data_IF_625783744673
#
_entry.id   IF_625783744673
#
_cell.length_a   1.000
_cell.length_b   1.000
_cell.length_c   1.000
_cell.angle_alpha   90.00
_cell.angle_beta   90.00
_cell.angle_gamma   90.00
#
_symmetry.space_group_name_H-M   'P 1'
#
loop_
_entity.id
_entity.type
_entity.pdbx_description
1 polymer ?
#
# COMPACT_ATOMS: atom_id res chain seq x y z
N UNK A 1 5.82 -26.63 14.25
CA UNK A 1 5.49 -25.78 15.82
C UNK A 1 6.29 -24.19 15.00
N UNK A 2 5.09 -23.29 14.42
CA UNK A 2 4.87 -22.19 14.24
C UNK A 2 6.55 -21.46 14.55
N UNK A 3 6.95 -20.89 14.35
CA UNK A 3 8.15 -20.18 14.31
C UNK A 3 7.86 -18.50 15.34
N UNK A 4 8.60 -18.23 16.78
CA UNK A 4 7.81 -17.12 16.99
C UNK A 4 7.93 -16.23 16.16
N UNK A 5 6.99 -15.61 16.55
CA UNK A 5 6.95 -13.89 15.25
C UNK A 5 7.89 -12.49 15.98
N UNK A 6 8.92 -12.07 15.49
CA UNK A 6 10.04 -11.42 16.08
C UNK A 6 9.45 -10.11 16.24
N UNK A 7 8.58 -9.73 15.70
CA UNK A 7 7.74 -8.39 16.27
C UNK A 7 6.72 -8.45 16.91
N UNK A 8 6.66 -8.94 17.83
CA UNK A 8 5.68 -9.54 18.45
C UNK A 8 6.08 -8.84 19.99
N UNK A 9 5.59 -7.85 20.55
CA UNK A 9 6.15 -6.80 21.57
C UNK A 9 5.64 -7.01 22.58
N UNK A 10 4.52 -8.26 22.84
CA UNK A 10 3.88 -9.29 23.76
C UNK A 10 3.52 -10.10 23.48
N UNK A 11 3.14 -11.29 24.88
CA UNK A 11 3.10 -12.62 24.65
C UNK A 11 1.32 -12.69 24.20
N UNK A 12 0.76 -12.97 22.98
CA UNK A 12 -0.65 -12.84 22.60
C UNK A 12 -1.34 -12.19 22.10
N UNK A 13 -0.37 -10.86 21.52
CA UNK A 13 -0.59 -9.91 20.44
C UNK A 13 -0.21 -10.52 19.01
N UNK A 14 -0.82 -10.82 18.46
CA UNK A 14 -0.90 -11.45 17.22
C UNK A 14 -0.85 -9.68 16.17
N UNK A 15 0.80 -9.60 15.55
CA UNK A 15 1.26 -8.64 14.36
C UNK A 15 0.59 -9.05 13.21
N UNK A 16 -0.02 -7.46 12.77
CA UNK A 16 -0.34 -7.96 11.48
C UNK A 16 0.73 -7.54 10.34
N UNK A 17 0.43 -8.00 8.81
CA UNK A 17 1.54 -7.43 7.73
C UNK A 17 1.57 -6.51 7.96
N UNK A 18 0.89 -5.36 8.16
CA UNK A 18 0.69 -3.94 8.05
C UNK A 18 1.99 -3.69 9.21
N UNK A 19 1.47 -3.37 10.39
CA UNK A 19 2.21 -3.29 11.63
C UNK A 19 3.86 -3.65 11.07
N UNK A 20 4.04 -5.66 10.93
CA UNK A 20 5.39 -5.33 10.02
C UNK A 20 5.99 -4.20 9.22
N UNK A 21 5.44 -3.89 8.19
CA UNK A 21 5.63 -3.14 7.24
C UNK A 21 5.98 -1.95 7.82
N UNK A 22 5.33 -1.06 8.71
CA UNK A 22 5.24 0.20 9.06
C UNK A 22 6.67 0.05 9.75
N UNK A 23 6.54 -1.07 10.57
CA UNK A 23 8.23 -0.89 11.17
C UNK A 23 9.73 -1.08 10.21
N UNK A 24 9.42 -1.57 9.02
CA UNK A 24 10.49 -1.76 8.21
C UNK A 24 10.35 -0.47 7.46
N UNK A 25 9.40 0.19 6.96
CA UNK A 25 9.50 2.02 6.71
C UNK A 25 10.01 2.43 7.56
N UNK A 26 9.69 2.73 8.64
CA UNK A 26 9.69 3.05 9.84
C UNK A 26 11.97 3.39 9.96
N UNK A 27 11.98 2.34 9.09
CA UNK A 27 13.78 1.80 9.55
C UNK A 27 14.06 0.70 11.21
N UNK A 28 12.96 0.96 12.09
CA UNK A 28 13.00 -0.01 13.42
C UNK A 28 13.28 -1.23 13.48
N UNK A 29 13.11 -1.98 11.79
CA UNK A 29 13.46 -3.29 12.18
C UNK A 29 14.35 -3.76 11.65
N UNK A 30 14.96 -4.72 12.67
CA UNK A 30 16.25 -5.71 12.65
C UNK A 30 16.48 -6.49 11.69
N UNK A 31 17.41 -7.19 11.25
CA UNK A 31 17.79 -7.85 10.03
C UNK A 31 16.70 -9.16 10.12
N UNK A 32 16.75 -9.64 11.06
CA UNK A 32 15.99 -10.80 11.75
C UNK A 32 14.43 -10.78 11.22
N UNK A 33 13.97 -9.19 11.74
CA UNK A 33 12.56 -8.88 11.35
C UNK A 33 12.44 -8.81 10.40
N UNK A 34 12.95 -8.19 9.26
CA UNK A 34 12.96 -8.02 8.04
C UNK A 34 13.17 -9.13 6.93
N UNK A 35 13.99 -10.35 7.41
CA UNK A 35 14.38 -12.01 7.12
C UNK A 35 12.76 -12.58 6.74
N UNK A 36 12.47 -12.79 8.44
CA UNK A 36 11.05 -13.16 8.37
C UNK A 36 9.94 -12.54 7.74
N UNK A 37 9.84 -10.86 7.58
CA UNK A 37 8.66 -10.46 6.97
C UNK A 37 8.89 -11.06 5.61
N UNK A 38 10.11 -11.09 4.57
CA UNK A 38 10.49 -11.38 3.54
C UNK A 38 9.66 -13.06 3.60
N UNK A 39 9.99 -13.55 4.05
CA UNK A 39 9.43 -15.32 4.26
C UNK A 39 7.93 -15.43 4.59
N UNK A 40 7.48 -14.22 5.32
CA UNK A 40 5.49 -14.24 5.99
C UNK A 40 5.43 -13.91 4.74
N UNK A 41 5.78 -13.16 3.93
CA UNK A 41 5.28 -12.29 2.74
C UNK A 41 5.01 -13.40 1.34
N UNK A 42 5.87 -14.55 1.57
CA UNK A 42 5.85 -15.57 0.31
C UNK A 42 4.49 -16.70 0.92
N UNK A 43 4.40 -17.10 2.29
CA UNK A 43 3.13 -17.50 3.24
C UNK A 43 1.96 -16.89 3.06
N UNK A 44 1.80 -15.57 3.18
CA UNK A 44 0.26 -14.57 3.90
C UNK A 44 -0.47 -15.02 2.81
N UNK A 45 -1.05 -15.68 2.26
CA UNK A 45 -2.30 -15.87 1.56
C UNK A 45 -3.61 -14.94 2.03
N UNK A 46 -3.57 -14.74 3.17
CA UNK A 46 -4.81 -13.51 3.62
C UNK A 46 -3.93 -12.14 3.13
N UNK A 47 -3.27 -11.52 3.37
CA UNK A 47 -2.52 -10.19 2.42
C UNK A 47 -2.74 -10.52 1.14
N UNK A 48 -2.81 -11.31 0.48
CA UNK A 48 -2.88 -11.81 -1.00
C UNK A 48 -4.35 -11.31 -1.41
N UNK A 49 -5.38 -12.03 -0.54
CA UNK A 49 -6.81 -12.38 -0.49
C UNK A 49 -7.46 -10.64 -0.67
N UNK A 50 -7.08 -9.98 1.04
CA UNK A 50 -7.27 -8.52 0.95
C UNK A 50 -6.71 -7.42 0.05
N UNK A 51 -5.51 -8.32 0.00
CA UNK A 51 -4.98 -6.70 -1.64
C UNK A 51 -5.70 -6.73 -2.70
N UNK A 52 -5.84 -7.96 -3.17
CA UNK A 52 -6.72 -8.52 -4.59
C UNK A 52 -8.33 -8.00 -4.78
N UNK A 53 -8.87 -8.11 -3.12
CA UNK A 53 -10.27 -6.46 -3.36
C UNK A 53 -9.95 -5.34 -3.28
N UNK A 54 -9.01 -5.24 -2.48
CA UNK A 54 -8.40 -2.97 -2.31
C UNK A 54 -8.12 -3.23 -3.81
N UNK A 55 -6.99 -4.08 -4.63
CA UNK A 55 -6.70 -3.45 -6.18
C UNK A 55 -7.97 -3.59 -6.75
N UNK A 56 -9.30 -4.57 -7.03
CA UNK A 56 -10.21 -4.14 -7.56
C UNK A 56 -10.80 -3.27 -7.29
N UNK A 57 -11.09 -2.69 -6.45
CA UNK A 57 -12.20 -1.44 -5.75
C UNK A 57 -11.31 -0.60 -6.22
N UNK A 58 -9.56 -0.13 -6.17
CA UNK A 58 -8.59 1.15 -6.48
C UNK A 58 -8.77 1.27 -8.15
N UNK A 59 -8.93 -0.31 -9.11
CA UNK A 59 -9.08 -0.37 -10.59
C UNK A 59 -10.42 -0.01 -11.05
N UNK A 60 -11.65 -0.24 -10.00
CA UNK A 60 -13.19 0.06 -10.40
C UNK A 60 -13.29 1.85 -10.49
N UNK A 61 -12.64 1.95 -9.38
CA UNK A 61 -12.93 3.92 -8.76
C UNK A 61 -12.28 4.27 -10.08
N UNK A 62 -10.34 3.90 -10.63
CA UNK A 62 -10.28 4.42 -11.40
C UNK A 62 -10.70 4.32 -13.05
N UNK A 63 -11.67 3.42 -12.94
CA UNK A 63 -12.24 2.98 -14.46
C UNK A 63 -13.48 3.52 -14.44
N UNK A 64 -13.82 4.08 -12.94
CA UNK A 64 -15.86 4.75 -13.31
C UNK A 64 -15.85 5.73 -12.91
N UNK A 65 -15.08 6.37 -11.74
CA UNK A 65 -15.03 7.78 -11.13
C UNK A 65 -13.51 8.47 -11.69
N UNK A 66 -12.79 8.01 -11.97
CA UNK A 66 -11.55 8.95 -12.11
C UNK A 66 -11.36 8.80 -13.74
N UNK A 67 -12.38 8.12 -14.95
CA UNK A 67 -11.42 7.65 -16.04
C UNK A 67 -11.82 8.47 -16.92
N UNK A 68 -12.47 9.85 -16.69
CA UNK A 68 -12.64 10.63 -18.03
C UNK A 68 -11.24 11.17 -18.08
N UNK A 69 -10.10 10.81 -19.12
CA UNK A 69 -9.18 11.52 -19.22
C UNK A 69 -9.63 13.37 -19.55
N UNK A 70 -9.51 14.19 -19.24
CA UNK A 70 -9.35 15.58 -19.14
C UNK A 70 -9.25 15.70 -20.38
N UNK A 71 -10.17 16.35 -21.13
CA UNK A 71 -9.95 16.49 -23.15
C UNK A 71 -8.54 17.36 -23.01
N UNK A 72 -7.40 17.48 -24.14
CA UNK A 72 -6.40 18.21 -23.79
C UNK A 72 -6.50 19.69 -23.94
N UNK A 73 -7.35 19.67 -24.85
CA UNK A 73 -8.06 21.62 -25.21
C UNK A 73 -8.20 22.40 -23.73
N UNK A 74 -9.04 21.23 -22.67
CA UNK A 74 -9.99 21.97 -21.59
C UNK A 74 -8.72 22.04 -20.99
N UNK A 75 -7.21 21.10 -20.99
CA UNK A 75 -5.94 21.73 -19.86
C UNK A 75 -5.44 22.89 -20.32
N UNK A 76 -5.50 22.70 -21.62
CA UNK A 76 -4.41 23.86 -22.50
C UNK A 76 -5.20 25.66 -21.94
N UNK A 77 -6.50 25.32 -22.13
CA UNK A 77 -7.06 26.56 -22.05
C UNK A 77 -7.02 27.10 -20.78
N UNK A 78 -7.40 26.08 -19.49
CA UNK A 78 -6.75 26.44 -18.06
C UNK A 78 -5.38 27.42 -17.82
N UNK A 79 -4.40 26.39 -18.81
CA UNK A 79 -3.15 26.63 -18.52
C UNK A 79 -2.89 28.16 -18.60
N UNK A 80 -3.37 28.45 -20.07
CA UNK A 80 -3.19 29.64 -20.75
C UNK A 80 -4.16 30.85 -19.74
N UNK A 81 -5.40 30.51 -19.44
CA UNK A 81 -5.90 31.72 -18.20
C UNK A 81 -5.28 31.56 -17.19
N UNK A 82 -5.07 30.68 -16.48
CA UNK A 82 -3.80 30.87 -14.92
C UNK A 82 -2.75 32.02 -15.62
N UNK A 83 -2.30 31.92 -16.40
CA UNK A 83 -0.91 32.49 -16.93
C UNK A 83 -0.78 33.99 -17.48
N UNK A 84 -2.41 34.37 -18.11
CA UNK A 84 -2.62 35.44 -18.23
C UNK A 84 -2.62 36.26 -16.99
N UNK A 85 -3.17 35.67 -15.53
CA UNK A 85 -3.43 36.50 -14.53
C UNK A 85 -2.19 36.67 -13.50
N UNK A 86 -0.86 36.11 -13.63
CA UNK A 86 0.23 36.17 -13.50
C UNK A 86 0.78 37.82 -13.44
#
# INVERSE_FOLDING_TARGET
MSRPNPFAKSPGKKVTCLEMLEAILDGDATEEQQEYFREHMDECIPCYKSHAIEMQIKQLIKSKCCGKHVPPDLVERIRNQVNSIS
#
